data_IF_030439979784
#
_entry.id   IF_030439979784
#
_cell.length_a   1.000
_cell.length_b   1.000
_cell.length_c   1.000
_cell.angle_alpha   90.00
_cell.angle_beta   90.00
_cell.angle_gamma   90.00
#
_symmetry.space_group_name_H-M   'P 1'
#
loop_
_entity.id
_entity.type
_entity.pdbx_description
1 polymer ?
#
# COMPACT_ATOMS: atom_id res chain seq x y z
N UNK A 1 -4.73 52.38 -10.68
CA UNK A 1 -6.64 51.99 -11.73
C UNK A 1 -5.65 51.81 -12.83
N UNK A 2 -5.71 50.39 -13.69
CA UNK A 2 -5.98 50.61 -15.36
C UNK A 2 -6.30 48.97 -15.56
N UNK A 3 -7.73 48.57 -15.43
CA UNK A 3 -7.91 47.12 -15.87
C UNK A 3 -7.88 47.18 -17.46
N UNK A 4 -7.73 46.27 -18.34
CA UNK A 4 -7.42 46.67 -19.76
C UNK A 4 -8.36 45.42 -20.23
N UNK A 5 -9.65 45.19 -20.23
CA UNK A 5 -10.56 44.27 -20.30
C UNK A 5 -10.15 43.61 -21.75
N UNK A 6 -9.94 42.52 -21.76
CA UNK A 6 -10.23 41.49 -23.34
C UNK A 6 -11.64 40.86 -23.12
N UNK A 7 -12.68 40.75 -23.90
CA UNK A 7 -13.82 40.53 -24.12
C UNK A 7 -14.32 40.32 -25.43
N UNK A 8 -15.08 39.62 -25.62
CA UNK A 8 -15.44 38.97 -27.18
C UNK A 8 -14.38 38.64 -28.22
N UNK A 9 -14.91 37.94 -28.97
CA UNK A 9 -16.48 37.09 -29.26
C UNK A 9 -15.87 35.80 -30.28
N UNK A 10 -16.49 34.39 -30.19
CA UNK A 10 -16.40 33.69 -31.19
C UNK A 10 -16.05 32.02 -31.64
N UNK A 11 -16.93 31.26 -31.46
CA UNK A 11 -18.18 30.97 -31.30
C UNK A 11 -19.14 29.93 -31.57
N UNK A 12 -20.28 29.65 -30.98
CA UNK A 12 -20.82 28.39 -31.21
C UNK A 12 -21.06 27.81 -32.60
N UNK A 13 -20.59 26.36 -33.36
CA UNK A 13 -20.96 26.27 -34.57
C UNK A 13 -21.46 24.51 -34.28
N UNK A 14 -22.43 24.45 -33.89
CA UNK A 14 -22.90 22.59 -34.13
C UNK A 14 -22.89 21.99 -35.49
N UNK A 15 -22.05 21.03 -35.62
CA UNK A 15 -22.68 20.04 -36.78
C UNK A 15 -23.01 18.88 -36.63
N UNK A 16 -24.43 18.49 -36.57
CA UNK A 16 -24.82 16.98 -36.65
C UNK A 16 -24.74 16.93 -37.81
N UNK A 17 -23.81 15.53 -37.83
CA UNK A 17 -23.48 14.69 -39.38
C UNK A 17 -24.83 13.60 -39.51
N UNK A 18 -25.80 13.81 -39.78
CA UNK A 18 -26.68 12.48 -40.04
C UNK A 18 -26.17 11.77 -40.69
N UNK A 19 -25.59 11.13 -41.10
CA UNK A 19 -25.19 9.52 -41.87
C UNK A 19 -25.74 8.57 -42.47
N UNK A 20 -26.94 8.69 -42.94
CA UNK A 20 -28.29 8.08 -43.42
C UNK A 20 -28.97 8.19 -44.63
N UNK A 21 -27.81 7.78 -45.74
CA UNK A 21 -29.22 7.22 -47.14
C UNK A 21 -28.37 6.68 -48.02
N UNK A 22 -27.70 5.57 -48.04
CA UNK A 22 -28.35 4.23 -48.94
C UNK A 22 -27.62 3.10 -48.83
N UNK A 23 -28.23 1.88 -49.38
CA UNK A 23 -29.15 2.02 -50.72
C UNK A 23 -28.80 0.69 -51.09
N UNK A 24 -29.02 -0.42 -50.44
CA UNK A 24 -29.02 -1.84 -51.64
C UNK A 24 -30.21 -2.70 -50.98
N UNK A 25 -30.62 -3.46 -51.43
CA UNK A 25 -31.82 -4.40 -51.44
C UNK A 25 -31.91 -5.72 -50.37
N UNK A 26 -32.29 -6.19 -49.61
CA UNK A 26 -31.97 -7.30 -49.49
C UNK A 26 -33.26 -7.26 -48.26
N UNK A 27 -34.29 -8.23 -48.72
CA UNK A 27 -35.30 -8.61 -47.55
C UNK A 27 -34.70 -9.97 -46.50
N UNK A 28 -34.77 -10.03 -45.35
CA UNK A 28 -35.63 -10.94 -44.69
C UNK A 28 -36.31 -10.79 -43.25
N UNK A 29 -36.74 -11.55 -42.78
CA UNK A 29 -37.94 -11.18 -41.71
C UNK A 29 -37.40 -11.32 -40.09
N UNK A 30 -38.19 -9.83 -39.50
CA UNK A 30 -38.61 -10.63 -38.45
C UNK A 30 -38.86 -9.53 -37.40
N UNK A 31 -39.95 -10.22 -36.34
CA UNK A 31 -40.54 -8.90 -35.21
C UNK A 31 -39.95 -8.31 -34.66
N UNK A 32 -40.31 -6.84 -33.80
CA UNK A 32 -41.46 -6.89 -33.44
C UNK A 32 -41.65 -7.51 -31.94
N UNK A 33 -41.92 -6.89 -30.68
CA UNK A 33 -42.14 -5.33 -30.23
C UNK A 33 -40.98 -4.95 -28.99
N UNK A 34 -40.92 -4.61 -27.85
CA UNK A 34 -41.87 -3.33 -27.60
C UNK A 34 -40.96 -1.90 -26.79
N UNK A 35 -41.30 -1.49 -25.85
CA UNK A 35 -40.44 -0.01 -25.32
C UNK A 35 -40.48 0.04 -23.74
N UNK A 36 -39.33 0.42 -23.53
CA UNK A 36 -38.80 1.50 -22.02
C UNK A 36 -37.58 2.00 -22.52
N UNK A 37 -37.71 3.57 -22.12
CA UNK A 37 -37.63 4.59 -20.81
C UNK A 37 -37.00 4.32 -19.96
N UNK A 38 -35.86 5.66 -19.88
CA UNK A 38 -36.02 6.56 -18.69
C UNK A 38 -36.12 5.91 -17.32
N UNK A 39 -34.82 6.29 -16.72
CA UNK A 39 -34.25 7.32 -15.26
C UNK A 39 -33.03 7.50 -15.31
N UNK A 40 -32.67 8.61 -14.51
CA UNK A 40 -31.53 9.12 -13.93
C UNK A 40 -31.74 9.02 -12.43
N UNK A 41 -30.73 8.48 -11.83
CA UNK A 41 -30.38 8.69 -10.53
C UNK A 41 -29.15 8.64 -9.88
N UNK A 42 -28.27 9.78 -9.76
CA UNK A 42 -26.89 9.86 -8.96
C UNK A 42 -27.14 10.31 -7.24
N UNK A 43 -27.24 9.86 -6.05
CA UNK A 43 -26.88 10.48 -4.87
C UNK A 43 -26.37 9.29 -4.05
N UNK A 44 -25.51 9.69 -3.08
CA UNK A 44 -25.26 9.07 -2.01
C UNK A 44 -24.80 7.74 -2.23
N UNK A 45 -23.46 6.98 -1.57
CA UNK A 45 -23.06 7.32 0.03
C UNK A 45 -23.71 6.23 0.70
N UNK A 46 -22.74 5.03 1.03
CA UNK A 46 -22.89 4.22 2.11
C UNK A 46 -21.23 3.80 2.49
N UNK A 47 -21.11 4.86 3.14
CA UNK A 47 -19.78 4.58 4.14
C UNK A 47 -20.26 3.99 5.61
N UNK A 48 -19.83 2.25 5.68
CA UNK A 48 -20.69 1.78 7.28
C UNK A 48 -19.02 1.33 7.10
N UNK A 49 -18.58 2.50 8.50
CA UNK A 49 -18.94 2.41 10.00
C UNK A 49 -19.31 1.22 10.66
N UNK A 50 -17.57 0.90 11.15
CA UNK A 50 -17.26 0.28 12.71
C UNK A 50 -17.90 -1.80 12.77
N UNK A 51 -16.88 -2.09 12.07
CA UNK A 51 -16.52 -3.55 12.03
C UNK A 51 -15.13 -3.65 12.66
N UNK A 52 -15.27 -4.72 13.78
CA UNK A 52 -13.69 -5.21 14.29
C UNK A 52 -13.98 -6.23 13.79
N UNK A 53 -13.35 -6.72 12.37
CA UNK A 53 -12.97 -7.95 11.80
C UNK A 53 -11.72 -7.85 11.57
N UNK A 54 -11.12 -8.66 11.59
CA UNK A 54 -9.41 -8.95 11.06
C UNK A 54 -9.17 -8.26 9.22
N UNK A 55 -9.73 -7.29 9.16
CA UNK A 55 -10.07 -6.72 7.68
C UNK A 55 -8.57 -5.88 7.49
N UNK A 56 -8.34 -6.55 5.68
CA UNK A 56 -6.78 -5.71 5.40
C UNK A 56 -6.87 -4.15 5.13
N UNK A 57 -6.23 -3.72 5.44
CA UNK A 57 -6.23 -2.20 5.38
C UNK A 57 -5.73 -2.10 3.75
N UNK A 58 -6.18 -0.86 3.32
CA UNK A 58 -6.44 -0.74 1.97
C UNK A 58 -5.92 0.81 1.93
N UNK A 59 -5.25 1.13 1.17
CA UNK A 59 -4.45 2.07 0.63
C UNK A 59 -4.14 2.30 -0.98
N UNK A 60 -4.63 3.43 -1.60
CA UNK A 60 -4.29 3.90 -3.20
C UNK A 60 -3.79 5.11 -3.53
N UNK A 61 -2.30 5.32 -3.95
CA UNK A 61 -1.26 5.86 -4.05
C UNK A 61 -0.97 6.22 -5.40
N UNK A 62 0.09 7.20 -5.76
CA UNK A 62 0.38 7.57 -6.90
C UNK A 62 1.31 6.49 -7.31
N UNK A 63 1.84 5.56 -6.68
CA UNK A 63 3.15 4.68 -7.74
C UNK A 63 2.35 2.94 -7.19
N UNK A 64 1.18 3.15 -6.85
CA UNK A 64 0.62 1.73 -7.13
C UNK A 64 -0.94 1.71 -5.89
N UNK A 65 -1.67 0.97 -5.89
CA UNK A 65 -2.42 0.17 -4.38
C UNK A 65 -1.54 -0.52 -3.49
N UNK A 66 -2.34 -0.92 -2.53
CA UNK A 66 -1.73 -1.32 -1.44
C UNK A 66 -2.98 -2.36 -0.63
N UNK A 67 -3.39 -3.27 -0.73
CA UNK A 67 -3.95 -4.27 0.28
C UNK A 67 -2.74 -4.91 1.63
N UNK A 68 -3.01 -4.09 2.96
CA UNK A 68 -2.03 -4.61 3.46
C UNK A 68 -2.78 -5.80 4.32
N UNK A 69 -2.10 -7.18 3.99
CA UNK A 69 -2.59 -8.88 4.85
C UNK A 69 -2.21 -8.82 6.16
N UNK A 70 -0.55 -8.47 6.46
CA UNK A 70 0.16 -8.73 7.69
C UNK A 70 1.01 -7.05 8.64
N UNK A 71 0.88 -7.12 9.37
CA UNK A 71 1.61 -5.96 10.22
C UNK A 71 2.45 -6.91 11.48
N UNK A 72 3.61 -7.25 11.17
CA UNK A 72 4.34 -8.11 11.64
C UNK A 72 5.91 -7.11 12.76
N UNK A 73 6.44 -8.19 13.78
CA UNK A 73 7.58 -8.11 14.84
C UNK A 73 7.67 -9.28 14.47
N UNK A 74 9.87 -9.13 14.42
CA UNK A 74 10.42 -10.04 14.46
C UNK A 74 11.50 -9.57 14.85
N UNK A 75 12.49 -10.50 15.37
CA UNK A 75 13.92 -10.59 15.72
C UNK A 75 14.59 -11.40 15.07
N UNK A 76 15.38 -10.29 14.54
CA UNK A 76 16.73 -11.46 13.95
C UNK A 76 18.21 -10.85 14.27
N UNK A 77 18.42 -12.42 14.78
CA UNK A 77 20.15 -12.93 15.33
C UNK A 77 20.54 -12.22 13.93
N UNK A 78 21.84 -11.83 14.34
CA UNK A 78 22.96 -11.32 13.87
C UNK A 78 23.93 -12.78 13.32
N UNK A 79 24.14 -12.97 12.08
CA UNK A 79 24.71 -13.34 11.36
C UNK A 79 26.23 -13.35 12.24
N UNK A 80 26.68 -14.90 12.49
CA UNK A 80 28.23 -15.34 13.49
C UNK A 80 29.07 -14.37 12.22
N UNK A 81 29.77 -13.43 12.61
CA UNK A 81 31.00 -12.57 12.23
C UNK A 81 32.13 -14.02 11.75
N UNK A 82 32.22 -14.23 10.31
CA UNK A 82 33.13 -15.12 9.78
C UNK A 82 34.92 -14.57 10.11
N UNK A 83 35.00 -13.46 10.22
CA UNK A 83 36.59 -12.80 10.75
C UNK A 83 36.63 -12.57 12.41
N UNK A 84 37.49 -12.61 13.07
CA UNK A 84 38.22 -12.39 14.29
C UNK A 84 37.34 -10.90 14.62
N UNK A 85 36.55 -10.20 15.40
CA UNK A 85 36.44 -9.07 15.60
C UNK A 85 37.55 -8.41 16.31
N UNK A 86 38.51 -7.20 15.89
CA UNK A 86 39.28 -6.53 16.81
C UNK A 86 38.81 -6.10 18.27
N UNK A 87 39.88 -6.71 18.96
CA UNK A 87 39.88 -6.73 20.56
C UNK A 87 39.31 -5.50 21.03
N UNK A 88 37.80 -5.42 21.07
CA UNK A 88 37.03 -4.55 21.74
C UNK A 88 35.65 -3.82 20.68
N UNK A 89 35.71 -4.35 19.72
CA UNK A 89 34.34 -4.24 19.12
C UNK A 89 33.36 -4.95 19.55
N UNK A 90 32.28 -4.29 19.95
CA UNK A 90 30.88 -4.77 20.71
C UNK A 90 30.24 -6.07 19.76
N UNK A 91 29.99 -7.06 20.28
CA UNK A 91 29.60 -8.07 19.22
C UNK A 91 27.90 -7.39 18.89
N UNK A 92 27.47 -7.69 17.57
CA UNK A 92 26.26 -6.86 17.08
C UNK A 92 25.04 -7.65 17.77
N UNK A 93 24.12 -6.76 18.51
CA UNK A 93 22.73 -7.63 19.24
C UNK A 93 21.86 -8.33 18.45
N UNK A 94 21.28 -8.85 18.83
CA UNK A 94 19.97 -9.00 17.74
C UNK A 94 19.40 -7.69 17.15
N UNK A 95 18.68 -7.39 16.30
CA UNK A 95 17.71 -5.98 15.27
C UNK A 95 16.22 -7.12 15.55
N UNK A 96 15.57 -6.10 16.55
CA UNK A 96 14.34 -5.87 16.26
C UNK A 96 14.01 -4.97 14.86
N UNK A 97 12.69 -5.84 14.14
CA UNK A 97 12.17 -5.34 12.95
C UNK A 97 10.71 -5.10 13.08
N UNK A 98 9.93 -4.24 12.10
CA UNK A 98 8.56 -5.26 11.51
C UNK A 98 8.47 -5.04 10.20
N UNK A 99 7.28 -6.12 10.68
CA UNK A 99 7.01 -6.52 8.69
C UNK A 99 5.87 -6.13 8.06
N UNK A 100 5.89 -5.86 6.94
CA UNK A 100 4.69 -5.49 6.45
C UNK A 100 4.41 -6.32 4.94
N UNK A 101 3.28 -7.08 4.99
CA UNK A 101 2.53 -8.03 3.96
C UNK A 101 1.71 -7.39 3.46
N UNK A 102 1.75 -7.45 1.94
CA UNK A 102 0.82 -6.65 0.98
C UNK A 102 0.70 -7.02 -0.26
N UNK A 103 -0.78 -6.93 -0.64
CA UNK A 103 -1.06 -7.01 -1.93
C UNK A 103 -0.24 -5.76 -2.94
N UNK A 104 0.22 -5.77 -3.95
CA UNK A 104 0.48 -4.18 -4.40
C UNK A 104 0.19 -4.59 -5.67
N UNK A 105 -0.57 -3.31 -6.66
CA UNK A 105 -0.71 -3.12 -7.77
C UNK A 105 -0.42 -2.05 -8.22
N UNK A 106 0.49 -2.45 -9.91
CA UNK A 106 1.26 -0.99 -10.17
C UNK A 106 0.52 0.19 -11.03
N UNK A 107 -0.02 1.04 -10.01
CA UNK A 107 -0.51 2.02 -11.04
C UNK A 107 0.10 3.13 -11.97
N UNK A 108 1.86 2.88 -12.08
CA UNK A 108 2.95 3.62 -12.51
C UNK A 108 2.81 3.08 -14.57
N UNK A 109 3.19 4.01 -15.00
CA UNK A 109 3.09 4.20 -16.20
C UNK A 109 4.28 3.08 -16.84
N UNK A 110 5.18 2.86 -15.84
CA UNK A 110 6.04 1.80 -16.16
C UNK A 110 6.93 0.84 -14.73
N UNK A 111 7.76 -0.13 -15.32
CA UNK A 111 7.56 -1.29 -14.64
C UNK A 111 8.73 -0.80 -13.15
N UNK A 112 7.69 -1.16 -12.29
CA UNK A 112 8.25 -0.55 -10.82
C UNK A 112 8.17 -1.55 -9.99
N UNK A 113 8.74 -1.50 -8.86
CA UNK A 113 8.92 -2.64 -7.54
C UNK A 113 8.34 -1.97 -6.43
N UNK A 114 7.43 -3.30 -5.82
CA UNK A 114 6.58 -3.17 -4.58
C UNK A 114 7.55 -2.04 -3.27
N UNK A 115 8.88 -2.45 -3.98
CA UNK A 115 9.54 -1.38 -2.59
C UNK A 115 9.82 -0.14 -3.24
N UNK A 116 10.45 0.48 -4.19
CA UNK A 116 10.29 1.55 -4.79
C UNK A 116 8.85 2.41 -4.75
N UNK A 117 8.06 1.60 -4.72
CA UNK A 117 6.88 2.24 -4.98
C UNK A 117 6.25 2.38 -3.55
N UNK A 118 6.54 1.89 -2.52
CA UNK A 118 6.58 1.32 -0.89
C UNK A 118 6.58 2.89 -0.61
N UNK A 119 8.24 2.55 -1.04
CA UNK A 119 9.19 3.77 -0.56
C UNK A 119 9.06 5.45 -0.50
N UNK A 120 8.24 5.76 -1.94
CA UNK A 120 7.28 6.53 -2.52
C UNK A 120 5.88 7.10 -1.63
N UNK A 121 5.20 6.36 -1.72
CA UNK A 121 3.68 6.42 -1.37
C UNK A 121 3.79 6.30 0.05
N UNK A 122 4.65 5.79 0.95
CA UNK A 122 4.03 5.04 2.65
C UNK A 122 5.70 5.80 3.13
N UNK A 123 5.44 5.58 4.47
CA UNK A 123 6.36 5.44 5.15
C UNK A 123 6.17 4.92 7.05
N UNK A 124 7.17 3.88 7.19
CA UNK A 124 6.85 3.47 8.80
C UNK A 124 8.08 4.44 9.14
N UNK A 125 7.19 4.72 10.25
CA UNK A 125 8.03 5.80 11.47
C UNK A 125 7.91 5.47 12.93
N UNK A 126 8.34 5.67 13.82
CA UNK A 126 8.17 5.39 15.39
C UNK A 126 7.93 6.63 15.86
N UNK A 127 6.52 6.95 17.25
CA UNK A 127 6.22 7.99 18.12
C UNK A 127 6.99 8.14 19.12
N UNK A 128 7.63 9.15 18.92
CA UNK A 128 8.18 9.62 20.02
C UNK A 128 8.13 10.92 20.83
N UNK A 129 8.40 11.26 22.14
CA UNK A 129 7.94 12.41 22.66
C UNK A 129 8.44 13.55 22.36
N UNK A 130 9.48 13.27 21.34
CA UNK A 130 9.90 14.60 20.38
C UNK A 130 9.50 14.87 19.03
N UNK A 131 8.26 14.04 18.37
CA UNK A 131 8.24 13.76 17.68
C UNK A 131 8.00 12.84 16.53
N UNK A 132 8.55 12.24 15.39
CA UNK A 132 8.32 10.88 14.78
C UNK A 132 9.59 10.61 14.43
N UNK A 133 10.44 9.40 14.33
CA UNK A 133 11.48 8.89 14.18
C UNK A 133 11.21 8.08 12.46
N UNK A 134 11.61 7.80 11.40
CA UNK A 134 12.30 7.32 10.07
C UNK A 134 12.48 6.03 10.57
N UNK A 135 12.10 4.94 10.29
CA UNK A 135 12.95 3.70 10.20
C UNK A 135 13.24 3.19 8.98
N UNK A 136 15.02 2.51 9.05
CA UNK A 136 16.03 2.01 7.56
C UNK A 136 15.20 0.96 7.05
N UNK A 137 14.78 0.59 5.54
CA UNK A 137 14.62 -0.07 5.15
C UNK A 137 15.28 -1.76 4.95
N UNK A 138 14.93 -2.44 5.75
CA UNK A 138 15.84 -3.55 5.87
C UNK A 138 15.43 -4.93 5.27
N UNK A 139 14.44 -4.68 4.03
CA UNK A 139 13.53 -6.01 3.13
C UNK A 139 14.90 -6.64 2.43
N UNK A 140 16.04 -6.00 2.41
CA UNK A 140 16.97 -6.72 1.48
C UNK A 140 18.07 -7.45 2.34
N UNK A 141 18.06 -7.01 3.53
CA UNK A 141 18.84 -8.04 5.00
C UNK A 141 18.21 -8.59 5.70
N UNK A 142 17.27 -9.48 5.47
CA UNK A 142 16.60 -10.19 5.77
C UNK A 142 17.30 -11.86 5.26
N UNK A 143 17.07 -12.67 6.54
CA UNK A 143 17.85 -13.82 6.18
C UNK A 143 17.12 -14.42 4.82
N UNK A 144 18.00 -15.21 4.39
CA UNK A 144 18.14 -16.40 3.42
C UNK A 144 16.08 -17.30 3.37
N UNK A 145 16.59 -17.90 4.89
CA UNK A 145 15.89 -19.13 5.64
C UNK A 145 14.98 -18.11 6.25
N UNK A 146 14.22 -16.91 6.31
CA UNK A 146 13.14 -16.11 6.77
C UNK A 146 11.72 -16.87 6.21
N UNK A 147 10.83 -16.96 6.83
CA UNK A 147 9.68 -17.77 6.75
C UNK A 147 8.97 -17.21 5.39
N UNK A 148 8.99 -15.80 5.07
CA UNK A 148 8.55 -15.21 3.94
C UNK A 148 9.35 -14.56 3.06
N UNK A 149 10.46 -15.41 2.59
CA UNK A 149 11.58 -14.70 1.61
C UNK A 149 11.54 -15.02 0.51
N UNK A 150 9.99 -15.65 -0.44
CA UNK A 150 10.13 -15.44 -1.28
C UNK A 150 9.03 -14.28 -2.01
N UNK A 151 8.06 -14.00 -0.58
CA UNK A 151 7.51 -12.29 -0.96
C UNK A 151 8.28 -11.24 -0.59
N UNK A 152 9.38 -11.34 0.64
CA UNK A 152 10.87 -10.17 0.37
C UNK A 152 11.49 -9.99 -0.51
N UNK A 153 11.59 -10.68 -1.70
CA UNK A 153 12.66 -11.05 -2.93
C UNK A 153 11.42 -10.33 -3.76
N UNK A 154 10.36 -10.69 -3.88
CA UNK A 154 9.52 -10.27 -5.15
C UNK A 154 9.04 -9.02 -4.76
N UNK A 155 9.50 -8.25 -3.37
CA UNK A 155 9.46 -6.73 -3.36
C UNK A 155 10.85 -5.95 -3.82
N UNK A 156 11.55 -6.57 -4.45
CA UNK A 156 12.68 -6.21 -5.64
C UNK A 156 12.52 -6.45 -6.64
N UNK A 157 11.77 -7.02 -7.00
CA UNK A 157 11.22 -7.32 -8.80
C UNK A 157 10.26 -6.18 -9.27
N UNK A 158 10.59 -5.95 -10.14
CA UNK A 158 9.72 -5.12 -11.27
C UNK A 158 8.42 -5.40 -12.20
N UNK A 159 7.70 -5.37 -12.05
CA UNK A 159 6.29 -5.92 -12.28
C UNK A 159 5.70 -4.45 -13.08
N UNK A 160 5.12 -5.09 -14.13
CA UNK A 160 4.06 -4.22 -15.48
C UNK A 160 3.47 -3.72 -15.09
N UNK A 161 3.16 -2.43 -15.89
CA UNK A 161 2.20 -1.76 -15.53
C UNK A 161 0.47 -2.44 -15.12
N UNK A 162 -0.39 -1.73 -13.87
CA UNK A 162 -1.22 -2.92 -13.81
C UNK A 162 -1.49 -4.07 -13.60
N UNK A 163 -0.21 -5.38 -13.33
CA UNK A 163 0.22 -5.99 -12.53
C UNK A 163 0.37 -5.90 -11.16
N UNK A 164 -0.49 -7.34 -10.56
CA UNK A 164 -0.42 -7.41 -9.08
C UNK A 164 0.49 -8.24 -8.07
N UNK A 165 1.28 -8.26 -7.23
CA UNK A 165 1.92 -9.38 -6.55
C UNK A 165 1.75 -9.52 -4.98
N UNK A 166 2.18 -10.37 -4.43
CA UNK A 166 2.36 -10.25 -2.88
C UNK A 166 3.91 -9.78 -2.98
N UNK A 167 3.67 -9.00 -2.05
CA UNK A 167 4.99 -8.39 -1.36
C UNK A 167 5.45 -8.07 0.12
N UNK A 168 6.62 -8.51 0.51
CA UNK A 168 6.99 -8.32 1.91
C UNK A 168 8.06 -7.28 2.20
N UNK A 169 7.71 -6.29 2.99
CA UNK A 169 8.65 -5.11 3.36
C UNK A 169 8.91 -5.40 4.97
N UNK A 170 10.50 -5.12 5.35
CA UNK A 170 10.75 -4.71 6.72
C UNK A 170 11.39 -3.40 6.87
N UNK A 171 11.11 -3.34 8.10
CA UNK A 171 11.95 -1.94 8.46
C UNK A 171 11.90 -1.75 10.18
N UNK A 172 13.61 -1.62 10.24
CA UNK A 172 13.56 -1.07 11.76
C UNK A 172 15.30 -0.27 11.73
N UNK A 173 15.94 -0.71 13.12
CA UNK A 173 15.92 -1.17 13.84
C UNK A 173 14.73 -0.39 14.66
N UNK A 174 14.03 -1.50 15.43
CA UNK A 174 12.51 -0.52 16.35
C UNK A 174 12.61 -0.76 17.84
N UNK A 175 12.69 0.55 18.14
CA UNK A 175 12.45 0.60 19.84
C UNK A 175 11.09 0.18 20.26
N UNK A 176 11.05 -1.16 20.67
CA UNK A 176 9.94 -1.58 21.48
C UNK A 176 8.78 -1.08 22.00
N UNK A 177 9.03 0.09 23.36
CA UNK A 177 8.62 0.70 23.84
C UNK A 177 7.71 1.83 23.18
N UNK A 178 8.07 1.80 21.84
CA UNK A 178 7.62 2.91 20.90
C UNK A 178 6.54 2.42 20.09
N UNK A 179 5.41 3.02 20.07
CA UNK A 179 4.08 2.80 18.89
C UNK A 179 5.16 2.90 17.52
N UNK A 180 5.11 1.99 16.50
CA UNK A 180 5.34 1.71 15.16
C UNK A 180 4.06 1.81 14.15
N UNK A 181 4.18 3.18 13.02
CA UNK A 181 2.89 3.36 12.30
C UNK A 181 3.61 3.18 11.26
N UNK A 182 2.46 3.25 10.26
CA UNK A 182 2.43 3.27 8.70
C UNK A 182 1.89 4.29 8.87
N UNK A 183 2.49 4.98 7.86
CA UNK A 183 1.82 6.66 7.29
C UNK A 183 1.99 7.30 5.75
N UNK A 184 0.71 7.49 4.87
CA UNK A 184 0.96 7.93 3.95
C UNK A 184 1.97 9.23 3.68
N UNK A 185 2.19 9.72 2.30
CA UNK A 185 3.41 10.46 2.31
C UNK A 185 2.60 11.61 1.39
N UNK A 186 2.31 12.51 2.17
CA UNK A 186 1.53 13.57 1.44
C UNK A 186 2.20 14.35 0.02
N UNK A 187 2.13 14.09 -1.39
CA UNK A 187 3.17 14.44 -2.24
C UNK A 187 2.53 15.85 -2.53
N UNK A 188 3.10 16.71 -2.31
CA UNK A 188 3.00 18.44 -2.18
C UNK A 188 2.81 18.80 -3.62
N UNK A 189 2.68 17.92 -4.55
CA UNK A 189 2.10 18.17 -6.29
C UNK A 189 0.63 17.53 -6.42
N UNK A 190 0.19 16.46 -5.65
CA UNK A 190 -0.80 16.05 -5.98
C UNK A 190 -2.53 17.24 -5.78
N UNK A 191 -3.00 17.21 -6.98
CA UNK A 191 -4.34 18.00 -7.11
C UNK A 191 -5.49 17.78 -6.12
N UNK A 192 -5.53 16.88 -5.22
CA UNK A 192 -6.42 16.39 -4.67
C UNK A 192 -6.26 16.41 -2.87
N UNK A 193 -6.70 16.73 -1.98
CA UNK A 193 -6.23 16.21 -0.57
C UNK A 193 -6.66 14.96 -0.28
N UNK A 194 -5.55 13.86 -0.65
CA UNK A 194 -5.48 12.50 -0.55
C UNK A 194 -5.76 12.24 1.26
N UNK A 195 -6.86 12.15 2.10
CA UNK A 195 -7.12 11.77 3.46
C UNK A 195 -6.07 10.96 3.97
N UNK A 196 -5.40 11.49 4.98
CA UNK A 196 -3.91 11.03 6.02
C UNK A 196 -4.85 9.43 6.63
N UNK A 197 -4.23 8.45 5.94
CA UNK A 197 -4.27 7.32 6.93
C UNK A 197 -4.65 7.62 8.71
N UNK A 198 -5.86 8.21 8.90
CA UNK A 198 -6.02 8.50 10.72
C UNK A 198 -5.59 6.73 11.29
N UNK A 199 -5.26 5.56 10.59
CA UNK A 199 -5.33 3.97 11.68
C UNK A 199 -3.71 3.85 11.74
N UNK A 200 -3.93 4.41 13.23
CA UNK A 200 -2.93 3.90 13.99
C UNK A 200 -3.39 2.26 14.15
N UNK A 201 -1.94 1.38 13.88
CA UNK A 201 -2.22 -0.31 14.01
C UNK A 201 -2.13 -0.41 15.32
N UNK A 202 -2.90 -0.91 16.39
CA UNK A 202 -1.87 -0.95 17.36
C UNK A 202 -2.00 -2.43 17.70
N UNK A 203 -0.75 -2.48 18.00
CA UNK A 203 0.23 -3.98 18.04
C UNK A 203 -0.24 -4.96 18.90
N UNK A 204 -1.28 -5.69 18.38
CA UNK A 204 -1.29 -6.85 19.73
C UNK A 204 -0.17 -7.89 20.33
N UNK A 205 0.36 -6.93 21.37
CA UNK A 205 1.13 -7.99 21.98
C UNK A 205 0.88 -9.68 21.98
N UNK A 206 2.47 -10.17 21.02
CA UNK A 206 2.36 -11.10 21.02
C UNK A 206 2.23 -11.97 22.44
N UNK A 207 1.30 -13.22 22.78
CA UNK A 207 1.42 -13.46 24.03
C UNK A 207 2.42 -14.45 24.27
N UNK A 208 3.73 -14.14 25.18
CA UNK A 208 4.82 -14.81 25.59
C UNK A 208 4.44 -15.80 26.22
N UNK A 209 4.82 -16.90 25.55
CA UNK A 209 4.63 -18.87 25.34
C UNK A 209 4.92 -18.65 26.71
N UNK A 210 4.72 -18.64 28.32
CA UNK A 210 4.78 -19.03 29.81
C UNK A 210 4.94 -20.26 29.18
N UNK A 211 6.43 -20.41 29.18
CA UNK A 211 6.72 -22.29 29.57
C UNK A 211 6.20 -22.81 30.65
N UNK A 212 5.31 -23.62 30.98
CA UNK A 212 5.29 -24.57 32.00
C UNK A 212 6.10 -25.15 32.39
N UNK A 213 7.58 -24.88 33.06
CA UNK A 213 8.26 -25.01 34.07
C UNK A 213 8.02 -26.69 34.88
N UNK A 214 7.72 -27.62 34.13
CA UNK A 214 7.51 -28.79 34.93
C UNK A 214 8.25 -29.35 35.83
N UNK A 215 8.39 -29.00 37.40
CA UNK A 215 9.27 -29.32 37.59
C UNK A 215 8.52 -30.26 38.41
N UNK A 216 8.56 -31.27 37.96
CA UNK A 216 8.34 -33.11 38.67
C UNK A 216 9.34 -33.75 39.35
N UNK A 217 9.17 -33.11 40.67
CA UNK A 217 9.61 -33.45 42.35
C UNK A 217 9.42 -34.66 42.72
N UNK A 218 10.22 -35.85 43.33
CA UNK A 218 9.92 -36.73 43.33
C UNK A 218 10.08 -37.13 44.63
N UNK A 219 8.76 -38.24 45.08
CA UNK A 219 8.13 -39.17 46.19
C UNK A 219 7.78 -40.06 45.83
#
# INVERSE_FOLDING_TARGET
MSLRKYLLAGGLSSALLLGACSGDSGSEETSSEEETATEEESTEEESADGSTESGAVAFSGEYGEYEMTEFGQHTIEPEPAEEETEEGAEEPGPTELVTIEFEFTNNSDVATSPQEAFGLDLAVRQITEGGETTLENLTMDLPEDFEKSDEAAASSERIDSGETVTALVAYGPVDTELETVLQSRENPMAEEEVEPLDYTIEMSESETTEEETTEDSEE
#
